data_IF_911685587005
#
_entry.id   IF_911685587005
#
_cell.length_a   1.000
_cell.length_b   1.000
_cell.length_c   1.000
_cell.angle_alpha   90.00
_cell.angle_beta   90.00
_cell.angle_gamma   90.00
#
_symmetry.space_group_name_H-M   'P 1'
#
loop_
_entity.id
_entity.type
_entity.pdbx_description
1 polymer ?
#
# COMPACT_ATOMS: atom_id res chain seq x y z
N UNK A 1 3.76 -10.54 27.00
CA UNK A 1 5.24 -10.94 26.02
C UNK A 1 4.98 -10.62 24.84
N UNK A 2 5.83 -10.33 23.98
CA UNK A 2 5.97 -10.10 22.56
C UNK A 2 6.96 -11.05 21.93
N UNK A 3 6.60 -11.24 20.98
CA UNK A 3 7.72 -11.70 19.90
C UNK A 3 8.25 -10.55 19.45
N UNK A 4 9.87 -10.99 19.54
CA UNK A 4 10.50 -9.81 18.82
C UNK A 4 11.16 -10.72 17.63
N UNK A 5 11.39 -10.04 16.34
CA UNK A 5 11.46 -10.32 15.09
C UNK A 5 12.92 -9.34 14.68
N UNK A 6 13.68 -9.93 15.05
CA UNK A 6 14.71 -9.17 14.73
C UNK A 6 15.88 -9.76 13.80
N UNK A 7 15.49 -10.54 12.60
CA UNK A 7 15.85 -10.81 11.37
C UNK A 7 16.39 -9.03 10.74
N UNK A 8 17.48 -9.04 10.21
CA UNK A 8 17.92 -7.60 9.74
C UNK A 8 16.93 -7.80 7.78
N UNK A 9 16.90 -8.78 7.30
CA UNK A 9 15.83 -8.68 6.35
C UNK A 9 15.00 -8.79 6.06
N UNK A 10 13.82 -8.80 7.66
CA UNK A 10 12.75 -9.34 7.27
C UNK A 10 11.56 -7.96 6.94
N UNK A 11 10.90 -8.45 5.51
CA UNK A 11 9.97 -7.84 5.14
C UNK A 11 8.98 -8.02 5.90
N UNK A 12 7.93 -7.06 6.56
CA UNK A 12 6.32 -7.68 6.81
C UNK A 12 5.65 -7.64 5.61
N UNK A 13 4.56 -8.40 5.80
CA UNK A 13 3.62 -8.61 4.76
C UNK A 13 4.36 -8.92 3.64
N UNK A 14 5.42 -9.53 3.83
CA UNK A 14 6.39 -10.21 2.33
C UNK A 14 5.74 -10.68 1.03
N UNK A 15 4.74 -11.61 1.63
CA UNK A 15 3.84 -12.32 1.27
C UNK A 15 2.52 -11.23 0.03
N UNK A 16 2.15 -10.64 0.19
CA UNK A 16 1.11 -9.48 -0.17
C UNK A 16 1.30 -9.60 -1.65
N UNK A 17 2.08 -9.77 -2.33
CA UNK A 17 2.50 -9.69 -3.56
C UNK A 17 1.99 -10.70 -4.39
N UNK A 18 1.76 -12.07 -4.07
CA UNK A 18 0.92 -12.83 -4.71
C UNK A 18 -0.25 -13.46 -4.46
N UNK A 19 -0.98 -12.53 -3.28
CA UNK A 19 -2.05 -12.33 -2.36
C UNK A 19 -2.57 -11.47 -3.60
N UNK A 20 -2.08 -10.27 -4.02
CA UNK A 20 -3.02 -8.70 -4.64
C UNK A 20 -2.81 -8.77 -5.64
N UNK A 21 -1.86 -9.46 -6.73
CA UNK A 21 -1.99 -10.40 -8.08
C UNK A 21 -3.10 -10.43 -8.54
N UNK A 22 -4.05 -11.04 -7.80
CA UNK A 22 -5.59 -11.66 -8.29
C UNK A 22 -6.47 -11.04 -8.62
N UNK A 23 -6.42 -9.59 -7.27
CA UNK A 23 -7.09 -8.44 -8.40
C UNK A 23 -6.78 -7.60 -9.25
N UNK A 24 -5.05 -7.61 -9.18
CA UNK A 24 -4.56 -6.96 -10.57
C UNK A 24 -5.10 -7.20 -11.96
N UNK A 25 -4.98 -8.83 -11.81
CA UNK A 25 -5.40 -9.98 -13.35
C UNK A 25 -6.87 -9.81 -13.49
N UNK A 26 -7.42 -9.72 -12.40
CA UNK A 26 -9.22 -9.42 -12.38
C UNK A 26 -9.56 -8.43 -12.74
N UNK A 27 -8.44 -7.07 -13.71
CA UNK A 27 -8.79 -6.16 -13.71
C UNK A 27 -9.61 -5.48 -12.97
N UNK A 28 -9.33 -4.82 -11.55
CA UNK A 28 -9.93 -4.35 -10.95
C UNK A 28 -9.30 -2.53 -10.97
N UNK A 29 -8.07 -2.32 -11.29
CA UNK A 29 -7.53 -1.37 -11.47
C UNK A 29 -7.97 -0.06 -12.84
N UNK A 30 -8.74 -0.95 -13.65
CA UNK A 30 -9.46 0.00 -14.34
C UNK A 30 -10.68 0.33 -14.79
N UNK A 31 -12.02 -0.30 -13.15
CA UNK A 31 -12.81 0.55 -13.24
C UNK A 31 -12.81 1.12 -12.01
N UNK A 32 -11.81 1.25 -10.77
CA UNK A 32 -11.32 2.27 -10.13
C UNK A 32 -10.44 3.35 -11.19
N UNK A 33 -9.72 3.46 -12.40
CA UNK A 33 -9.52 4.51 -12.54
C UNK A 33 -10.62 5.50 -13.45
N UNK A 34 -11.57 4.39 -13.78
CA UNK A 34 -12.54 5.26 -14.57
C UNK A 34 -13.82 5.95 -13.79
N UNK A 35 -13.87 5.05 -12.42
CA UNK A 35 -14.89 5.55 -11.54
C UNK A 35 -14.75 6.61 -10.26
N UNK A 36 -13.30 7.06 -10.21
CA UNK A 36 -12.94 7.77 -8.96
C UNK A 36 -12.09 9.23 -9.53
N UNK A 37 -13.53 10.16 -9.42
CA UNK A 37 -12.47 11.77 -9.35
C UNK A 37 -12.82 12.18 -8.65
N UNK A 38 -12.03 13.37 -7.72
CA UNK A 38 -12.23 14.12 -7.18
C UNK A 38 -12.07 14.97 -7.55
N UNK A 39 -12.85 16.31 -8.14
CA UNK A 39 -12.16 17.18 -8.79
C UNK A 39 -12.30 18.17 -7.86
N UNK A 40 -11.72 19.52 -7.89
CA UNK A 40 -11.30 20.64 -6.79
C UNK A 40 -10.53 20.46 -5.54
N UNK A 41 -9.67 18.94 -5.08
CA UNK A 41 -8.97 18.87 -4.30
C UNK A 41 -7.63 19.79 -4.79
N UNK A 42 -7.34 20.64 -3.79
CA UNK A 42 -5.94 21.43 -3.63
C UNK A 42 -4.79 20.78 -3.48
N UNK A 43 -4.85 19.45 -3.66
CA UNK A 43 -3.68 18.65 -3.17
C UNK A 43 -4.04 16.90 -4.10
N UNK A 44 -2.94 16.04 -3.56
CA UNK A 44 -2.74 14.92 -4.45
C UNK A 44 -3.86 13.70 -4.12
N UNK A 45 -5.27 14.16 -3.46
CA UNK A 45 -6.62 13.25 -3.18
C UNK A 45 -7.38 12.79 -4.21
N UNK A 46 -6.71 13.55 -5.79
CA UNK A 46 -7.40 12.84 -6.95
C UNK A 46 -6.51 12.37 -7.77
N UNK A 47 -5.42 11.89 -7.07
CA UNK A 47 -4.14 11.53 -8.24
C UNK A 47 -4.13 10.00 -7.84
N UNK A 48 -3.72 9.49 -8.85
CA UNK A 48 -3.30 7.65 -9.20
C UNK A 48 -4.38 7.00 -8.52
N UNK A 49 -6.24 7.04 -8.66
CA UNK A 49 -6.94 6.26 -8.11
C UNK A 49 -6.78 4.74 -7.75
N UNK A 50 -6.48 4.26 -9.17
CA UNK A 50 -6.44 2.80 -9.36
C UNK A 50 -5.16 2.31 -8.44
N UNK A 51 -4.05 2.94 -8.15
CA UNK A 51 -3.11 2.58 -7.67
C UNK A 51 -3.43 2.70 -5.58
N UNK A 52 -4.27 3.60 -5.73
CA UNK A 52 -4.92 3.58 -4.33
C UNK A 52 -5.61 2.68 -3.66
N UNK A 53 -7.08 2.19 -4.28
CA UNK A 53 -7.64 1.02 -4.15
C UNK A 53 -6.62 0.02 -4.53
N UNK A 54 -5.72 -0.06 -5.10
CA UNK A 54 -4.65 -1.52 -5.09
C UNK A 54 -4.26 -1.28 -3.64
N UNK A 55 -3.52 -0.53 -3.55
CA UNK A 55 -3.23 -0.20 -1.82
C UNK A 55 -4.12 -0.31 -1.22
N UNK A 56 -5.34 -0.21 -0.95
CA UNK A 56 -6.16 -0.42 0.16
C UNK A 56 -6.51 -2.12 0.11
N UNK A 57 -6.77 -2.80 -0.80
CA UNK A 57 -7.17 -4.36 -1.33
C UNK A 57 -5.72 -4.92 -0.45
N UNK A 58 -4.25 -4.29 -1.00
CA UNK A 58 -3.32 -4.42 -0.28
C UNK A 58 -3.06 -4.44 1.34
N UNK A 59 -3.42 -3.39 1.60
CA UNK A 59 -3.97 -3.28 3.25
C UNK A 59 -4.45 -3.90 4.11
N UNK A 60 -5.98 -4.61 3.65
CA UNK A 60 -7.14 -5.70 3.78
C UNK A 60 -6.18 -7.19 4.16
N UNK A 61 -5.37 -7.32 3.03
CA UNK A 61 -4.74 -8.25 3.05
C UNK A 61 -3.83 -8.49 4.35
N UNK A 62 -3.12 -7.33 4.29
CA UNK A 62 -2.63 -7.02 5.66
C UNK A 62 -2.60 -7.17 7.01
N UNK A 63 -4.24 -7.12 7.17
CA UNK A 63 -5.45 -6.91 8.25
C UNK A 63 -5.93 -5.60 8.38
N UNK A 64 -5.49 -4.74 7.85
CA UNK A 64 -5.67 -3.14 7.73
C UNK A 64 -7.81 -3.54 8.18
N UNK A 65 -8.31 -2.87 8.79
CA UNK A 65 -9.45 -2.53 9.08
C UNK A 65 -9.66 -1.25 9.50
N UNK A 66 -8.73 -0.52 9.38
CA UNK A 66 -9.00 1.21 8.82
C UNK A 66 -8.24 2.06 7.72
N UNK A 67 -8.68 2.81 7.46
CA UNK A 67 -7.54 3.61 6.59
C UNK A 67 -5.96 3.83 7.19
N UNK A 68 -6.10 4.40 8.19
CA UNK A 68 -5.23 4.55 9.45
C UNK A 68 -3.85 3.43 9.48
N UNK A 69 -4.84 1.90 9.06
CA UNK A 69 -3.51 1.50 9.24
C UNK A 69 -2.87 1.22 7.88
N UNK A 70 -3.41 1.63 6.70
CA UNK A 70 -2.35 1.73 5.58
C UNK A 70 -1.06 1.89 5.86
N UNK A 71 -0.74 2.83 6.89
CA UNK A 71 0.96 2.77 7.38
C UNK A 71 1.53 1.30 7.29
N UNK A 72 0.47 0.65 7.94
CA UNK A 72 1.49 -1.17 7.62
C UNK A 72 2.44 -1.39 6.65
N UNK A 73 1.96 -0.81 5.34
CA UNK A 73 2.46 -1.26 4.46
C UNK A 73 3.75 -0.35 3.93
N UNK A 74 4.14 0.98 4.47
CA UNK A 74 5.32 1.30 4.50
C UNK A 74 6.15 0.96 6.25
N UNK A 75 5.66 0.02 7.00
CA UNK A 75 6.46 -0.72 8.09
C UNK A 75 7.21 -1.04 7.55
N UNK A 76 8.04 -0.98 8.28
CA UNK A 76 9.64 -2.67 8.41
C UNK A 76 10.69 -1.68 7.22
N UNK A 77 11.16 -2.85 6.98
CA UNK A 77 12.13 -2.06 6.13
C UNK A 77 12.61 -1.86 4.22
N UNK A 78 11.03 -1.31 3.99
CA UNK A 78 10.68 -0.50 3.36
C UNK A 78 11.93 0.46 2.74
N UNK A 79 12.20 1.53 3.65
CA UNK A 79 12.89 2.48 3.39
C UNK A 79 14.35 1.86 2.96
N UNK A 80 14.76 0.38 3.53
CA UNK A 80 15.90 0.14 2.80
C UNK A 80 15.88 -0.82 1.63
N UNK A 81 14.57 -1.05 1.55
CA UNK A 81 14.77 -2.17 0.67
C UNK A 81 14.49 -1.30 -0.96
N UNK A 82 13.66 -0.19 -0.69
CA UNK A 82 13.74 0.44 -2.50
C UNK A 82 14.22 1.94 -2.10
N UNK A 83 15.17 1.77 -1.34
CA UNK A 83 16.15 3.61 -1.26
C UNK A 83 15.18 4.33 -0.21
N UNK A 84 15.71 5.24 1.10
CA UNK A 84 14.61 6.11 1.66
C UNK A 84 14.47 7.18 0.42
N UNK A 85 13.20 7.62 0.07
CA UNK A 85 12.61 8.76 -0.64
C UNK A 85 13.36 9.73 0.21
N UNK A 86 14.25 10.24 0.04
CA UNK A 86 15.17 11.70 0.15
C UNK A 86 14.34 12.72 0.66
N UNK A 87 13.48 12.82 2.11
CA UNK A 87 12.89 14.00 2.41
C UNK A 87 13.59 15.03 1.64
N UNK A 88 13.27 15.77 0.82
CA UNK A 88 13.88 17.22 0.22
C UNK A 88 13.68 17.88 1.72
N UNK A 89 14.78 18.31 2.34
CA UNK A 89 14.89 19.40 3.16
C UNK A 89 15.06 20.71 2.21
#
# INVERSE_FOLDING_TARGET
MAAAFDEPNLISDAGLVPVVRPAERAGLPEPAAEALRIDGAGNSAGAAPAAKVMSLVAATCAGADSIDDTDRLRHGATPIAFGAFATYE
#
